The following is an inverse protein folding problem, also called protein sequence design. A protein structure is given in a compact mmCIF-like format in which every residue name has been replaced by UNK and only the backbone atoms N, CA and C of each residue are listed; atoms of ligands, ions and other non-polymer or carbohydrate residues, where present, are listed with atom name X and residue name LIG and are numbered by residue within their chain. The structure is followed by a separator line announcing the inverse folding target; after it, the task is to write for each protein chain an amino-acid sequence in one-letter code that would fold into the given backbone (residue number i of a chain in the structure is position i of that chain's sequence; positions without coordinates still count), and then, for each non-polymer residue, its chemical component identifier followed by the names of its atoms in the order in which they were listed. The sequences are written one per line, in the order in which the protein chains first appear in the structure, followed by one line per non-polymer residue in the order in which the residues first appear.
data_IF_293850064575
#
_entry.id   IF_293850064575
#
_cell.length_a   1.000
_cell.length_b   1.000
_cell.length_c   1.000
_cell.angle_alpha   90.00
_cell.angle_beta   90.00
_cell.angle_gamma   90.00
#
_symmetry.space_group_name_H-M   'P 1'
#
loop_
_entity.id
_entity.type
_entity.pdbx_description
1 polymer ?
#
# COMPACT_ATOMS: atom_id res chain seq x y z
N UNK A 1 -1.18 7.96 12.22
CA UNK A 1 -2.10 7.76 11.31
C UNK A 1 -2.07 8.39 9.93
N UNK A 2 -2.52 9.81 10.03
CA UNK A 2 -2.23 10.79 8.76
C UNK A 2 -1.31 10.50 7.57
N UNK A 3 0.05 10.45 8.64
CA UNK A 3 1.25 10.14 7.57
C UNK A 3 1.13 8.90 6.90
N UNK A 4 0.65 7.94 7.06
CA UNK A 4 0.37 6.95 5.92
C UNK A 4 -0.36 6.79 5.04
N UNK A 5 -1.53 7.44 5.22
CA UNK A 5 -2.17 7.87 4.11
C UNK A 5 -1.70 9.24 3.53
N UNK A 6 -1.15 9.97 4.25
CA UNK A 6 -0.59 11.31 2.96
C UNK A 6 0.37 10.50 2.39
N UNK A 7 1.00 9.55 2.89
CA UNK A 7 1.96 8.83 2.00
C UNK A 7 1.70 8.20 0.62
N UNK A 8 0.60 7.49 0.91
CA UNK A 8 -0.30 6.82 0.23
C UNK A 8 -0.64 7.42 -1.26
N UNK A 9 -1.23 8.73 -0.40
CA UNK A 9 -1.68 9.70 -1.10
C UNK A 9 -0.66 10.14 -2.53
N UNK A 10 0.35 10.56 -1.36
CA UNK A 10 1.05 11.34 -2.25
C UNK A 10 1.67 9.77 -3.35
N UNK A 11 2.05 8.49 -2.90
CA UNK A 11 2.20 7.34 -3.90
C UNK A 11 1.17 7.07 -4.79
N UNK A 12 0.06 7.03 -4.56
CA UNK A 12 -0.79 7.29 -5.67
C UNK A 12 -1.48 8.34 -6.68
N UNK A 13 -0.45 9.36 -6.33
CA UNK A 13 -0.54 10.99 -6.96
C UNK A 13 -0.72 10.85 -8.51
N UNK A 14 -1.36 10.02 -9.24
CA UNK A 14 -1.34 9.80 -11.03
C UNK A 14 -2.33 8.79 -10.94
N UNK A 15 -2.67 7.70 -9.64
CA UNK A 15 -3.64 6.70 -10.18
C UNK A 15 -4.79 7.01 -8.89
N UNK A 16 -5.04 7.52 -8.36
CA UNK A 16 -5.83 8.22 -7.68
C UNK A 16 -7.39 7.19 -7.52
N UNK A 17 -7.53 7.01 -8.63
CA UNK A 17 -8.88 6.17 -8.99
C UNK A 17 -8.59 4.80 -8.78
N UNK A 18 -7.36 4.15 -8.92
CA UNK A 18 -6.72 3.24 -9.22
C UNK A 18 -5.42 2.85 -8.79
N UNK A 19 -5.63 3.06 -7.84
CA UNK A 19 -3.90 2.91 -6.78
C UNK A 19 -3.54 1.38 -7.46
N UNK A 20 -4.13 0.36 -6.90
CA UNK A 20 -3.75 -1.18 -7.60
C UNK A 20 -3.24 -1.13 -8.89
N UNK A 21 -3.14 -0.28 -9.60
CA UNK A 21 -2.73 -0.20 -10.99
C UNK A 21 -1.40 0.21 -11.15
N UNK A 22 -1.00 1.45 -9.83
CA UNK A 22 0.31 2.10 -9.94
C UNK A 22 1.54 1.57 -9.40
N UNK A 23 2.57 1.36 -10.48
CA UNK A 23 3.22 0.53 -10.21
C UNK A 23 4.52 0.82 -9.91
N UNK A 24 4.51 1.85 -8.87
CA UNK A 24 5.44 2.44 -7.75
C UNK A 24 5.14 1.28 -6.45
N UNK A 25 3.59 1.82 -6.14
CA UNK A 25 3.01 1.09 -5.17
C UNK A 25 3.11 -0.16 -5.31
N UNK A 26 2.72 -1.20 -6.55
CA UNK A 26 2.76 -2.37 -6.62
C UNK A 26 4.38 -2.96 -6.30
N UNK A 27 5.02 -2.30 -6.72
CA UNK A 27 6.29 -2.51 -6.42
C UNK A 27 7.24 -2.62 -5.51
N UNK A 28 6.75 -1.30 -4.42
CA UNK A 28 6.51 -1.34 -2.98
C UNK A 28 5.71 -2.22 -2.07
N UNK A 29 4.54 -2.75 -2.68
CA UNK A 29 4.25 -3.82 -1.90
C UNK A 29 4.85 -5.03 -2.18
N UNK A 30 5.18 -5.33 -3.44
CA UNK A 30 5.90 -6.39 -4.10
C UNK A 30 7.28 -6.89 -2.79
N UNK A 31 8.29 -5.46 -2.55
CA UNK A 31 9.21 -5.38 -1.82
C UNK A 31 8.59 -5.72 -0.26
N UNK A 32 7.44 -4.84 0.21
CA UNK A 32 7.49 -4.90 2.14
C UNK A 32 6.47 -6.17 2.15
N UNK A 33 5.46 -6.75 1.28
CA UNK A 33 4.95 -7.99 1.34
C UNK A 33 4.83 -9.12 0.43
N UNK A 34 6.24 -9.38 -0.36
CA UNK A 34 6.38 -10.88 -1.20
C UNK A 34 5.27 -11.29 -1.85
N UNK A 35 4.48 -10.22 -2.12
CA UNK A 35 3.30 -10.57 -3.39
C UNK A 35 3.14 -10.25 -4.30
N UNK A 36 3.01 -11.12 -5.16
CA UNK A 36 3.03 -10.65 -6.64
C UNK A 36 2.05 -9.54 -7.12
N UNK A 37 2.64 -8.51 -7.44
CA UNK A 37 2.21 -7.50 -7.75
C UNK A 37 1.38 -7.31 -9.38
N UNK A 38 1.54 -8.33 -9.82
CA UNK A 38 0.76 -8.49 -11.06
C UNK A 38 -0.61 -9.52 -10.88
N UNK A 39 -0.58 -10.16 -9.87
CA UNK A 39 -2.17 -10.82 -9.39
C UNK A 39 -2.87 -10.05 -8.25
N UNK A 40 -2.76 -8.58 -8.01
CA UNK A 40 -3.30 -7.37 -6.95
C UNK A 40 -4.36 -7.06 -7.38
N UNK A 41 -5.37 -7.97 -7.54
CA UNK A 41 -7.04 -7.16 -8.03
C UNK A 41 -7.44 -6.20 -7.01
N UNK A 42 -8.35 -5.18 -7.23
CA UNK A 42 -8.58 -3.84 -6.47
C UNK A 42 -9.29 -5.40 -4.93
N UNK A 43 -9.95 -6.08 -4.98
CA UNK A 43 -9.75 -6.24 -3.86
C UNK A 43 -9.37 -6.70 -2.22
N UNK A 44 -8.08 -8.03 -3.21
CA UNK A 44 -6.85 -8.50 -2.59
C UNK A 44 -5.97 -7.27 -2.25
N UNK A 45 -6.02 -6.22 -2.73
CA UNK A 45 -5.22 -4.86 -3.14
C UNK A 45 -5.62 -4.40 -1.38
N UNK A 46 -7.14 -4.04 -1.45
CA UNK A 46 -8.02 -3.45 -0.22
C UNK A 46 -7.69 -4.79 1.27
N UNK A 47 -7.57 -6.14 0.80
CA UNK A 47 -7.76 -7.10 1.82
C UNK A 47 -6.38 -7.12 2.39
N UNK A 48 -5.57 -6.98 1.57
CA UNK A 48 -3.62 -6.91 2.13
C UNK A 48 -3.38 -5.63 2.74
N UNK A 49 -4.28 -4.86 2.04
CA UNK A 49 -3.55 -3.27 3.31
C UNK A 49 -4.03 -3.19 4.49
N UNK A 50 -5.89 -4.38 4.52
CA UNK A 50 -6.73 -3.74 5.74
C UNK A 50 -5.55 -5.28 6.55
N UNK A 51 -5.59 -6.32 6.35
CA UNK A 51 -4.70 -6.75 6.99
C UNK A 51 -3.67 -6.71 7.85
N UNK A 52 -2.37 -5.99 6.55
CA UNK A 52 -1.41 -5.40 6.94
C UNK A 52 -1.63 -3.87 8.28
N UNK A 53 -2.06 -3.35 7.78
CA UNK A 53 -2.63 -2.40 8.59
C UNK A 53 -2.42 -1.97 9.69
N UNK A 54 -2.44 -3.51 10.62
CA UNK A 54 -1.58 -3.26 11.88
C UNK A 54 -0.38 -3.48 12.02
N UNK A 55 0.63 -4.08 10.96
CA UNK A 55 2.03 -3.83 10.89
C UNK A 55 2.69 -2.88 10.27
N UNK A 56 1.82 -2.42 9.57
CA UNK A 56 1.86 -0.86 8.93
C UNK A 56 1.82 0.09 9.95
N UNK A 57 0.92 0.07 10.79
CA UNK A 57 0.66 0.73 11.65
C UNK A 57 1.82 0.51 13.01
N UNK A 58 2.16 -0.64 13.19
CA UNK A 58 3.56 -0.87 14.30
C UNK A 58 5.07 -0.07 13.62
N UNK A 59 4.92 -0.35 12.45
CA UNK A 59 6.12 0.33 11.59
C UNK A 59 6.60 1.71 11.25
N UNK A 60 4.75 2.58 11.31
CA UNK A 60 4.95 4.17 11.24
C UNK A 60 4.85 4.38 12.81
N UNK A 61 4.56 4.12 13.90
CA UNK A 61 4.76 4.19 15.16
C UNK A 61 6.62 3.92 15.21
N UNK A 62 6.94 3.03 15.05
CA UNK A 62 8.53 2.89 15.06
C UNK A 62 9.41 3.49 14.46
N UNK A 63 9.05 4.22 12.99
CA UNK A 63 9.43 5.44 11.97
C UNK A 63 9.09 6.67 12.62
N UNK A 64 8.41 6.76 13.42
CA UNK A 64 7.60 8.19 13.92
C UNK A 64 8.18 8.51 15.14
#
# INVERSE_FOLDING_TARGET
MIYALRYFWRASRGHRLRPWRSPYLRWRMETFFGVHADRLTRQEFFRLLWRERRRLREFLRWAA
#
